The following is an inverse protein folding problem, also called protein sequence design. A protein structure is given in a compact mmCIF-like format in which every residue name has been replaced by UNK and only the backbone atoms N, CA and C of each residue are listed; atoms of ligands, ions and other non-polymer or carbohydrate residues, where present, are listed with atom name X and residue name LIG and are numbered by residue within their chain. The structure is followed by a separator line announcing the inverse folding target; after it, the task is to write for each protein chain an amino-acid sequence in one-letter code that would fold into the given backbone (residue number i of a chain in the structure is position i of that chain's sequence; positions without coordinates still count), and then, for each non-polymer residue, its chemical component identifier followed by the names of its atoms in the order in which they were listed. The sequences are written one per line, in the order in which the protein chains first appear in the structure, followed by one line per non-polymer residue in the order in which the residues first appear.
data_IF_991881455444
#
_entry.id   IF_991881455444
#
_cell.length_a   1.000
_cell.length_b   1.000
_cell.length_c   1.000
_cell.angle_alpha   90.00
_cell.angle_beta   90.00
_cell.angle_gamma   90.00
#
_symmetry.space_group_name_H-M   'P 1'
#
loop_
_entity.id
_entity.type
_entity.pdbx_description
1 polymer ?
#
# COMPACT_ATOMS: atom_id res chain seq x y z
N UNK A 1 3.69 -28.41 2.51
CA UNK A 1 3.90 -27.85 4.04
C UNK A 1 3.69 -26.16 4.30
N UNK A 2 2.84 -25.41 5.02
CA UNK A 2 2.67 -24.48 4.93
C UNK A 2 4.41 -23.77 5.93
N UNK A 3 5.30 -23.24 5.72
CA UNK A 3 6.83 -23.02 5.63
C UNK A 3 6.45 -21.96 6.66
N UNK A 4 5.24 -20.98 7.07
CA UNK A 4 5.12 -19.85 8.42
C UNK A 4 3.86 -20.10 8.33
N UNK A 5 3.22 -21.04 9.11
CA UNK A 5 1.60 -20.50 9.42
C UNK A 5 1.66 -19.66 9.89
N UNK A 6 2.09 -18.72 9.89
CA UNK A 6 1.19 -17.15 10.57
C UNK A 6 1.35 -15.96 9.25
N UNK A 7 1.68 -16.70 8.27
CA UNK A 7 1.51 -15.56 7.51
C UNK A 7 0.35 -16.08 6.29
N UNK A 8 -0.75 -15.09 6.04
CA UNK A 8 -1.61 -14.98 5.11
C UNK A 8 -0.87 -14.41 3.49
N UNK A 9 -0.58 -14.39 2.34
CA UNK A 9 -0.06 -14.33 1.14
C UNK A 9 -1.18 -13.54 0.71
N UNK A 10 -1.17 -11.85 0.53
CA UNK A 10 -2.15 -11.63 0.03
C UNK A 10 -1.47 -11.32 -1.42
N UNK A 11 -0.45 -10.94 -1.69
CA UNK A 11 0.24 -10.99 -2.86
C UNK A 11 1.72 -11.44 -3.04
N UNK A 12 2.77 -11.90 -3.70
CA UNK A 12 3.61 -12.36 -3.57
C UNK A 12 3.79 -13.48 -2.50
N UNK A 13 5.14 -14.07 -2.47
CA UNK A 13 4.92 -15.47 -1.84
C UNK A 13 4.81 -16.75 -2.63
N UNK A 14 3.87 -17.08 -1.79
CA UNK A 14 3.10 -18.70 -2.44
C UNK A 14 1.98 -17.96 -3.50
N UNK A 15 1.20 -16.76 -3.74
CA UNK A 15 0.79 -16.60 -4.16
C UNK A 15 1.30 -15.92 -5.66
N UNK A 16 2.40 -15.50 -5.84
CA UNK A 16 2.89 -14.83 -6.93
C UNK A 16 2.15 -13.59 -7.35
N UNK A 17 2.92 -12.45 -7.97
CA UNK A 17 2.53 -11.48 -8.14
C UNK A 17 1.62 -11.43 -9.28
N UNK A 18 0.86 -10.62 -9.61
CA UNK A 18 0.17 -10.42 -10.92
C UNK A 18 0.08 -9.01 -11.15
N UNK A 19 0.57 -8.28 -11.93
CA UNK A 19 0.50 -6.55 -12.60
C UNK A 19 -1.03 -6.45 -12.83
N UNK A 20 -1.27 -7.35 -13.23
CA UNK A 20 -2.91 -6.95 -14.03
C UNK A 20 -3.95 -6.41 -12.71
N UNK A 21 -3.10 -7.26 -11.54
CA UNK A 21 -4.09 -7.17 -10.21
C UNK A 21 -4.20 -5.75 -9.78
N UNK A 22 -3.30 -4.39 -10.20
CA UNK A 22 -2.77 -3.39 -9.74
C UNK A 22 -2.97 -2.37 -11.20
N UNK A 23 -3.58 -1.16 -10.49
CA UNK A 23 -3.55 0.22 -11.32
C UNK A 23 -2.77 1.15 -11.01
N UNK A 24 -2.45 2.48 -11.70
CA UNK A 24 -2.18 3.78 -11.39
C UNK A 24 -3.47 4.36 -10.75
N UNK A 25 -2.70 5.43 -9.63
CA UNK A 25 -3.43 5.88 -8.61
C UNK A 25 -2.79 7.39 -8.32
N UNK A 26 -1.82 8.11 -9.60
CA UNK A 26 -1.45 9.19 -9.70
C UNK A 26 -2.09 10.32 -9.32
N UNK A 27 -1.24 11.12 -9.13
CA UNK A 27 -1.55 12.87 -8.57
C UNK A 27 -2.36 13.43 -10.03
N UNK A 28 -1.90 12.87 -11.22
CA UNK A 28 -2.53 13.00 -12.32
C UNK A 28 -4.18 13.73 -12.41
N UNK A 29 -4.77 13.09 -11.67
CA UNK A 29 -6.25 13.36 -11.41
C UNK A 29 -6.62 15.02 -10.89
N UNK A 30 -5.67 15.13 -10.50
CA UNK A 30 -4.85 16.94 -9.85
C UNK A 30 -4.15 17.62 -10.41
N UNK A 31 -4.17 17.57 -11.26
CA UNK A 31 -3.12 18.42 -12.26
C UNK A 31 -1.97 18.07 -12.39
N UNK A 32 -1.30 17.30 -11.41
CA UNK A 32 -0.26 16.70 -11.26
C UNK A 32 0.55 15.99 -12.31
N UNK A 33 2.12 15.49 -12.44
CA UNK A 33 2.72 14.99 -13.65
C UNK A 33 3.43 13.86 -12.71
N UNK A 34 3.00 13.29 -11.49
CA UNK A 34 4.04 11.77 -11.16
C UNK A 34 2.93 10.96 -11.75
N UNK A 35 3.82 9.67 -11.86
CA UNK A 35 3.99 8.51 -12.54
C UNK A 35 4.64 7.48 -11.78
N UNK A 36 3.59 6.65 -11.66
CA UNK A 36 3.83 5.04 -11.05
C UNK A 36 3.80 4.12 -12.11
N UNK A 37 4.42 2.95 -11.80
CA UNK A 37 4.59 1.24 -12.44
C UNK A 37 4.53 0.72 -11.18
N UNK A 38 3.91 -0.67 -11.53
CA UNK A 38 3.89 -1.99 -10.91
C UNK A 38 3.94 -3.06 -11.78
N UNK A 39 5.49 -3.39 -11.92
CA UNK A 39 5.96 -4.67 -12.92
C UNK A 39 6.65 -5.66 -11.80
N UNK A 40 6.16 -6.88 -12.60
CA UNK A 40 6.85 -7.82 -11.92
C UNK A 40 7.74 -9.03 -13.11
N UNK A 41 8.92 -9.69 -11.57
CA UNK A 41 10.09 -10.45 -12.31
C UNK A 41 9.06 -11.86 -13.20
N UNK A 42 9.63 -11.96 -14.15
CA UNK A 42 9.50 -13.10 -14.92
C UNK A 42 8.89 -14.17 -14.63
N UNK A 43 9.55 -14.11 -13.11
CA UNK A 43 9.20 -15.49 -12.37
C UNK A 43 7.91 -15.42 -11.98
N UNK A 44 7.46 -14.14 -11.39
CA UNK A 44 6.44 -13.04 -10.80
C UNK A 44 6.86 -13.60 -9.12
N UNK A 45 8.16 -13.68 -9.04
CA UNK A 45 8.38 -13.72 -7.41
C UNK A 45 8.90 -12.60 -6.50
N UNK A 46 8.92 -11.12 -7.62
CA UNK A 46 9.31 -9.92 -7.20
C UNK A 46 8.35 -8.86 -7.56
N UNK A 47 7.91 -8.20 -7.03
CA UNK A 47 6.98 -6.85 -7.57
C UNK A 47 7.72 -5.65 -7.59
N UNK A 48 8.61 -4.49 -8.45
CA UNK A 48 8.65 -3.66 -8.57
C UNK A 48 7.72 -2.54 -8.67
N UNK A 49 7.63 -1.91 -7.37
CA UNK A 49 7.01 -0.38 -7.97
C UNK A 49 7.81 0.60 -7.71
N UNK A 50 7.93 1.30 -8.87
CA UNK A 50 8.79 2.33 -9.19
C UNK A 50 7.96 3.88 -10.12
N UNK A 51 8.77 4.52 -10.37
CA UNK A 51 8.42 5.64 -11.24
C UNK A 51 8.81 6.87 -11.06
N UNK A 52 8.16 8.17 -11.00
CA UNK A 52 8.86 9.45 -11.00
C UNK A 52 7.93 10.43 -9.89
N UNK A 53 8.62 10.86 -9.01
CA UNK A 53 7.57 11.44 -7.98
C UNK A 53 7.91 13.11 -8.79
N UNK A 54 6.98 14.10 -9.37
CA UNK A 54 6.65 15.38 -9.61
C UNK A 54 6.13 16.25 -8.36
N UNK A 55 6.98 17.51 -8.28
CA UNK A 55 6.45 17.79 -7.05
C UNK A 55 6.15 19.66 -7.86
N UNK A 56 7.30 19.28 -9.47
CA UNK A 56 6.50 21.20 -9.63
C UNK A 56 5.21 21.44 -9.81
N UNK A 57 4.36 20.45 -10.59
CA UNK A 57 3.18 20.82 -10.41
C UNK A 57 2.12 21.51 -9.92
N UNK A 58 2.05 20.78 -8.36
CA UNK A 58 1.38 20.85 -7.29
C UNK A 58 1.89 21.79 -6.19
N UNK A 59 2.64 22.48 -6.09
CA UNK A 59 3.04 23.93 -5.40
C UNK A 59 3.96 22.89 -4.09
N UNK A 60 4.86 21.81 -4.58
CA UNK A 60 5.64 20.68 -3.66
C UNK A 60 4.51 20.22 -3.43
N UNK A 61 3.36 19.69 -3.22
CA UNK A 61 2.82 18.53 -2.98
C UNK A 61 2.90 17.51 -4.30
N UNK A 62 2.68 16.15 -4.25
CA UNK A 62 2.93 15.07 -4.98
C UNK A 62 2.49 13.94 -4.78
N UNK A 63 1.69 12.75 -5.60
CA UNK A 63 1.94 11.17 -5.22
C UNK A 63 1.79 10.65 -6.42
N UNK A 64 2.65 9.42 -6.17
CA UNK A 64 2.66 8.54 -7.32
C UNK A 64 1.84 7.28 -6.64
N UNK A 65 0.85 6.84 -7.12
CA UNK A 65 0.14 5.43 -6.28
C UNK A 65 0.05 4.30 -7.45
N UNK A 66 0.16 2.97 -6.95
CA UNK A 66 -0.65 1.77 -7.67
C UNK A 66 -1.51 0.98 -6.23
N UNK A 67 -2.38 0.66 -6.95
CA UNK A 67 -3.50 0.55 -6.19
C UNK A 67 -4.24 -1.05 -6.86
N UNK A 68 -4.88 -1.97 -5.72
CA UNK A 68 -5.58 -3.11 -6.35
C UNK A 68 -6.89 -2.45 -7.30
N UNK A 69 -7.07 -3.82 -8.58
CA UNK A 69 -8.13 -3.51 -9.03
C UNK A 69 -9.89 -3.71 -8.22
N UNK A 70 -10.70 -3.44 -8.49
CA UNK A 70 -11.83 -3.49 -8.02
C UNK A 70 -12.85 -4.80 -8.96
N UNK A 71 -13.19 -5.68 -8.30
CA UNK A 71 -13.64 -6.00 -6.67
C UNK A 71 -12.47 -6.21 -6.46
N UNK A 72 -12.36 -6.03 -4.65
CA UNK A 72 -11.40 -7.07 -3.91
C UNK A 72 -12.43 -6.87 -2.61
N UNK A 73 -12.29 -8.17 -1.78
CA UNK A 73 -12.72 -8.27 -0.71
C UNK A 73 -11.92 -8.91 0.65
N UNK A 74 -11.29 -8.56 1.30
CA UNK A 74 -10.55 -9.22 2.28
C UNK A 74 -11.16 -9.38 4.21
N UNK A 75 -10.79 -10.65 4.78
CA UNK A 75 -11.76 -11.09 5.52
C UNK A 75 -9.97 -10.90 6.66
N UNK A 76 -9.69 -10.18 6.98
CA UNK A 76 -8.65 -9.80 8.18
C UNK A 76 -8.50 -9.93 9.68
N UNK A 77 -10.06 -9.87 10.43
CA UNK A 77 -10.45 -9.99 11.40
C UNK A 77 -9.40 -11.09 12.39
N UNK A 78 -9.14 -11.74 11.72
CA UNK A 78 -7.86 -13.16 12.59
C UNK A 78 -6.55 -13.02 12.61
N UNK A 79 -6.21 -11.68 12.25
CA UNK A 79 -4.42 -11.37 11.72
C UNK A 79 -4.80 -9.97 12.48
N UNK A 80 -3.33 -9.63 12.98
CA UNK A 80 -3.04 -8.69 13.63
C UNK A 80 -2.34 -7.32 13.07
N UNK A 81 -1.98 -7.80 11.78
CA UNK A 81 -1.39 -6.45 10.99
C UNK A 81 -0.79 -7.06 9.30
N UNK A 82 0.01 -5.93 8.90
CA UNK A 82 0.32 -6.21 7.52
C UNK A 82 2.01 -6.73 7.93
N UNK A 83 2.81 -7.28 6.28
CA UNK A 83 3.87 -7.45 6.84
C UNK A 83 4.16 -7.56 5.08
N UNK A 84 4.99 -6.55 5.11
CA UNK A 84 5.67 -6.30 3.42
C UNK A 84 7.10 -7.23 3.62
N UNK A 85 7.22 -8.14 2.51
CA UNK A 85 8.75 -8.41 2.23
C UNK A 85 9.35 -7.60 1.23
N UNK A 86 10.66 -7.13 1.71
CA UNK A 86 11.32 -6.18 0.85
C UNK A 86 12.52 -6.96 0.21
N UNK A 87 12.58 -6.52 -0.72
CA UNK A 87 13.56 -7.80 -1.66
C UNK A 87 14.58 -6.36 -1.80
N UNK A 88 14.43 -5.05 -2.36
CA UNK A 88 15.13 -3.93 -2.33
C UNK A 88 14.39 -2.89 -2.44
N UNK A 89 15.15 -1.39 -2.15
CA UNK A 89 14.42 -0.19 -1.42
C UNK A 89 15.59 0.92 -1.53
N UNK A 90 15.38 1.76 -2.24
CA UNK A 90 16.39 3.13 -2.46
C UNK A 90 16.37 4.12 -0.99
N UNK A 91 15.56 3.52 -0.23
CA UNK A 91 15.71 4.67 1.00
C UNK A 91 14.93 5.73 1.59
N UNK A 92 14.04 5.62 0.49
CA UNK A 92 12.59 6.85 0.56
C UNK A 92 11.70 6.13 1.25
N UNK A 93 10.60 7.25 1.71
CA UNK A 93 9.24 6.88 2.76
C UNK A 93 7.91 6.08 1.60
N UNK A 94 7.65 5.33 2.01
CA UNK A 94 6.53 4.79 1.34
C UNK A 94 5.30 5.04 1.98
N UNK A 95 4.43 4.56 1.79
CA UNK A 95 2.95 4.75 2.29
C UNK A 95 2.54 3.41 1.96
N UNK A 96 1.74 2.82 3.16
CA UNK A 96 0.74 1.50 2.30
C UNK A 96 -0.78 2.18 3.14
N UNK A 97 -1.43 2.08 2.20
CA UNK A 97 -3.04 2.84 2.21
C UNK A 97 -3.65 1.29 2.42
N UNK A 98 -4.73 1.23 3.40
CA UNK A 98 -5.87 0.67 3.28
C UNK A 98 -6.77 0.95 2.82
N UNK A 99 -8.01 0.97 2.51
CA UNK A 99 -9.52 1.39 2.13
C UNK A 99 -10.74 -0.08 2.53
N UNK A 100 -11.51 0.49 3.63
CA UNK A 100 -12.52 -0.61 3.95
C UNK A 100 -13.99 -0.62 3.27
N UNK A 101 -13.57 0.28 1.95
CA UNK A 101 -14.88 1.09 1.53
C UNK A 101 -14.87 1.11 -0.11
N UNK A 102 -15.29 0.70 -0.95
CA UNK A 102 -15.10 0.93 -2.48
C UNK A 102 -15.43 2.53 -2.56
N UNK A 103 -14.84 3.56 -2.87
CA UNK A 103 -15.08 4.43 -3.21
C UNK A 103 -16.25 4.70 -4.33
N UNK A 104 -17.65 5.77 -3.61
CA UNK A 104 -18.59 5.83 -4.59
C UNK A 104 -17.95 6.48 -6.21
N UNK A 105 -18.67 6.12 -7.40
CA UNK A 105 -18.27 7.06 -8.44
C UNK A 105 -19.02 8.31 -8.79
N UNK A 106 -18.54 9.62 -8.80
CA UNK A 106 -19.71 10.52 -9.84
C UNK A 106 -19.59 10.81 -10.89
N UNK A 107 -20.38 11.38 -11.25
CA UNK A 107 -20.77 11.81 -12.82
C UNK A 107 -19.61 12.02 -13.41
N UNK A 108 -18.62 12.51 -13.36
CA UNK A 108 -17.91 12.33 -14.28
C UNK A 108 -16.87 11.22 -14.17
N UNK A 109 -17.21 10.14 -13.83
CA UNK A 109 -16.10 8.91 -13.78
C UNK A 109 -15.28 9.04 -12.77
N UNK A 110 -14.66 10.27 -11.84
CA UNK A 110 -13.82 10.07 -10.83
C UNK A 110 -14.56 9.63 -9.17
N UNK A 111 -13.35 8.90 -8.56
CA UNK A 111 -13.36 8.41 -7.69
C UNK A 111 -14.17 9.69 -6.22
N UNK A 112 -15.05 9.40 -5.57
CA UNK A 112 -14.86 10.10 -4.10
C UNK A 112 -14.21 9.85 -3.40
N UNK A 113 -13.96 11.19 -2.90
CA UNK A 113 -13.04 10.81 -1.68
C UNK A 113 -13.05 10.13 0.10
N UNK A 114 -12.93 8.96 -0.15
CA UNK A 114 -13.07 8.13 1.15
C UNK A 114 -11.96 8.57 2.28
N UNK A 115 -12.82 7.74 3.49
CA UNK A 115 -11.19 7.51 4.79
C UNK A 115 -10.42 6.81 3.98
N UNK A 116 -9.18 6.91 4.16
CA UNK A 116 -8.02 5.91 3.58
C UNK A 116 -7.31 6.14 5.15
N UNK A 117 -6.77 4.62 5.47
CA UNK A 117 -6.00 4.17 6.39
C UNK A 117 -4.57 4.11 5.88
N UNK A 118 -3.71 5.04 6.70
CA UNK A 118 -2.13 5.07 6.25
C UNK A 118 -1.31 4.32 6.90
N UNK A 119 -0.46 3.94 6.71
CA UNK A 119 1.20 3.67 7.16
C UNK A 119 2.37 3.90 6.71
N UNK A 120 2.83 4.76 7.17
CA UNK A 120 4.18 5.25 6.77
C UNK A 120 5.44 4.34 7.13
N UNK A 121 6.60 4.13 6.26
CA UNK A 121 7.42 3.48 6.22
C UNK A 121 8.96 3.86 5.42
N UNK A 122 9.87 3.61 6.06
CA UNK A 122 10.93 3.61 5.19
C UNK A 122 12.13 2.39 5.62
N UNK A 123 11.61 1.55 4.53
CA UNK A 123 12.75 0.70 4.14
C UNK A 123 14.17 0.31 4.63
N UNK A 124 14.57 0.19 5.83
CA UNK A 124 15.91 -0.19 5.56
C UNK A 124 16.67 -0.93 5.26
N UNK A 125 17.74 -1.55 6.14
CA UNK A 125 18.37 -2.50 5.63
C UNK A 125 17.53 -3.80 6.00
N UNK A 126 16.25 -3.79 6.59
CA UNK A 126 15.41 -5.08 7.16
C UNK A 126 14.99 -5.42 5.96
N UNK A 127 14.52 -6.97 5.38
CA UNK A 127 13.71 -7.28 4.51
C UNK A 127 12.35 -7.90 5.07
N UNK A 128 12.01 -7.02 5.65
CA UNK A 128 10.70 -7.11 6.01
C UNK A 128 9.95 -5.75 7.19
N UNK A 129 8.87 -5.14 6.52
CA UNK A 129 8.35 -4.03 7.65
C UNK A 129 6.91 -4.95 7.58
N UNK A 130 6.65 -4.67 9.10
CA UNK A 130 5.64 -4.71 9.88
C UNK A 130 4.60 -4.00 10.63
N UNK A 131 3.74 -3.53 10.03
CA UNK A 131 2.34 -2.50 10.60
C UNK A 131 1.31 -3.27 11.25
N UNK A 132 1.31 -3.11 12.75
CA UNK A 132 0.19 -3.54 13.21
C UNK A 132 -0.90 -2.79 12.59
N UNK A 133 -2.39 -3.12 13.09
CA UNK A 133 -3.82 -2.47 12.82
C UNK A 133 -3.86 -0.80 13.81
N UNK A 134 -3.33 -1.03 14.78
CA UNK A 134 -2.98 0.28 15.66
C UNK A 134 -2.18 1.15 14.82
N UNK A 135 -1.47 0.87 13.84
CA UNK A 135 -0.24 1.68 13.03
C UNK A 135 -0.70 2.35 12.13
N UNK A 136 -1.86 1.89 11.71
CA UNK A 136 -2.65 3.14 10.29
C UNK A 136 -3.40 3.94 11.04
N UNK A 137 -3.11 5.09 10.59
CA UNK A 137 -4.13 6.51 11.09
C UNK A 137 -4.92 6.58 10.16
N UNK A 138 -6.10 7.01 10.53
CA UNK A 138 -7.12 7.35 9.58
C UNK A 138 -7.06 8.55 9.05
N UNK A 139 -7.03 9.07 7.38
CA UNK A 139 -6.87 10.03 6.70
C UNK A 139 -8.06 10.34 6.14
N UNK A 140 -8.44 11.62 5.62
CA UNK A 140 -9.38 11.93 4.52
C UNK A 140 -8.44 13.47 3.59
N UNK A 141 -8.56 13.13 2.41
CA UNK A 141 -7.58 13.99 1.87
C UNK A 141 -6.62 14.36 1.71
N UNK A 142 -5.60 13.39 2.61
CA UNK A 142 -4.52 13.41 3.13
C UNK A 142 -4.25 14.02 4.12
N UNK A 143 -5.25 14.47 4.77
CA UNK A 143 -5.01 15.11 6.29
C UNK A 143 -5.68 14.64 7.11
N UNK A 144 -4.94 14.01 8.43
CA UNK A 144 -5.64 13.34 9.66
C UNK A 144 -7.54 13.72 9.94
N UNK A 145 -8.18 12.36 10.21
CA UNK A 145 -9.29 12.14 10.53
C UNK A 145 -10.00 11.77 11.66
N UNK A 146 -9.25 11.99 13.38
CA UNK A 146 -8.79 11.38 14.12
C UNK A 146 -10.57 10.65 14.48
N UNK A 147 -11.92 11.31 14.01
CA UNK A 147 -13.32 11.32 14.54
C UNK A 147 -13.50 10.08 13.82
N UNK A 148 -12.79 9.92 12.69
CA UNK A 148 -13.15 8.37 11.52
C UNK A 148 -13.52 6.85 12.36
N UNK A 149 -14.96 6.27 12.09
CA UNK A 149 -15.05 4.73 12.77
C UNK A 149 -13.78 4.68 12.49
N UNK A 150 -13.93 3.13 12.80
CA UNK A 150 -12.77 2.03 12.94
C UNK A 150 -12.84 1.20 11.84
N UNK A 151 -11.43 1.35 11.19
CA UNK A 151 -11.15 0.06 10.27
C UNK A 151 -12.29 -0.75 10.28
N UNK A 152 -12.61 -1.48 9.38
CA UNK A 152 -13.24 -2.87 9.16
C UNK A 152 -12.52 -3.41 8.58
N UNK A 153 -12.05 -4.58 9.67
CA UNK A 153 -11.02 -5.48 9.29
C UNK A 153 -11.26 -6.94 8.64
N UNK A 154 -12.94 -6.92 8.50
CA UNK A 154 -13.48 -7.80 7.82
C UNK A 154 -14.08 -7.36 6.39
N UNK A 155 -13.77 -6.36 6.17
CA UNK A 155 -13.94 -5.58 4.75
C UNK A 155 -12.78 -4.98 4.30
N UNK A 156 -11.47 -5.42 3.91
CA UNK A 156 -10.43 -4.49 3.34
C UNK A 156 -11.35 -5.04 2.05
N UNK A 157 -10.97 -3.54 0.97
CA UNK A 157 -11.59 -3.08 -0.09
C UNK A 157 -10.63 -2.88 -1.11
N UNK A 158 -9.59 -2.46 -0.82
CA UNK A 158 -8.42 -1.67 -1.37
C UNK A 158 -6.98 -1.82 -0.54
N UNK A 159 -6.33 -2.11 -1.34
CA UNK A 159 -4.94 -1.99 -0.87
C UNK A 159 -3.29 -1.14 -1.91
N UNK A 160 -3.04 -0.11 -1.28
CA UNK A 160 -2.44 1.04 -2.16
C UNK A 160 -1.05 0.57 -1.70
N UNK A 161 -0.18 1.09 -2.25
CA UNK A 161 1.27 1.24 -2.30
C UNK A 161 1.33 2.64 -2.89
N UNK A 162 2.12 3.63 -2.14
CA UNK A 162 2.49 4.90 -2.15
C UNK A 162 3.75 5.73 -2.42
N UNK A 163 3.89 6.73 -2.93
CA UNK A 163 5.45 7.48 -2.81
C UNK A 163 4.55 8.71 -2.90
N UNK A 164 4.89 9.54 -1.99
CA UNK A 164 4.08 10.62 -1.79
C UNK A 164 5.25 11.80 -1.27
N UNK A 165 5.29 13.16 -1.89
CA UNK A 165 5.81 14.59 -1.34
C UNK A 165 6.44 14.72 0.29
N UNK A 166 5.29 14.04 0.91
CA UNK A 166 5.52 14.87 2.72
C UNK A 166 6.07 16.45 2.15
N UNK A 167 5.08 17.16 1.63
CA UNK A 167 4.84 18.48 0.98
C UNK A 167 6.55 18.82 0.90
N UNK A 168 7.08 18.20 -0.37
CA UNK A 168 8.35 18.29 -0.52
C UNK A 168 9.30 18.13 -0.16
N UNK A 169 9.41 16.93 0.97
CA UNK A 169 10.50 16.75 1.69
C UNK A 169 11.28 15.71 0.80
N UNK A 170 10.21 14.73 -0.43
CA UNK A 170 11.25 14.12 -1.61
C UNK A 170 10.50 14.34 -2.48
N UNK A 171 11.25 14.15 -3.86
CA UNK A 171 10.96 14.18 -5.39
C UNK A 171 12.00 13.01 -6.01
N UNK A 172 11.44 13.20 -7.17
CA UNK A 172 12.56 11.98 -8.05
C UNK A 172 11.92 11.22 -8.25
N UNK A 173 13.10 10.03 -8.94
CA UNK A 173 12.40 8.43 -9.62
C UNK A 173 12.87 7.99 -7.89
N UNK A 174 11.80 6.81 -7.37
CA UNK A 174 12.01 6.03 -6.66
C UNK A 174 12.01 4.38 -7.08
N UNK A 175 11.87 3.65 -6.46
CA UNK A 175 12.09 2.19 -6.66
C UNK A 175 12.25 1.26 -4.98
N UNK A 176 10.99 0.39 -5.52
CA UNK A 176 10.67 -0.42 -4.17
C UNK A 176 10.75 -1.80 -4.65
N UNK A 177 11.27 -2.56 -4.22
CA UNK A 177 11.14 -4.25 -4.92
C UNK A 177 10.51 -5.12 -3.72
N UNK A 178 9.33 -6.07 -3.84
CA UNK A 178 8.73 -6.10 -2.68
C UNK A 178 8.61 -8.11 -3.17
N UNK A 179 9.08 -8.20 -2.06
CA UNK A 179 8.47 -10.14 -2.38
C UNK A 179 7.27 -10.61 -2.04
N UNK A 180 6.71 -9.76 -1.28
CA UNK A 180 5.18 -9.84 -0.63
C UNK A 180 4.78 -9.06 0.26
N UNK A 181 2.99 -9.36 -0.03
CA UNK A 181 2.38 -8.36 1.15
C UNK A 181 1.72 -9.50 1.76
N UNK A 182 1.41 -9.56 2.84
CA UNK A 182 1.14 -10.53 3.94
C UNK A 182 0.40 -10.28 5.21
N UNK A 183 -0.68 -10.53 6.04
CA UNK A 183 -1.65 -10.62 6.75
C UNK A 183 -0.61 -11.92 7.71
N UNK A 184 -0.38 -10.80 9.18
CA UNK A 184 0.00 -11.68 9.77
C UNK A 184 -0.79 -11.99 10.96
N UNK A 185 -0.34 -13.24 11.51
CA UNK A 185 -0.79 -13.84 13.10
C UNK A 185 0.24 -13.32 13.89
N UNK A 186 -0.53 -13.25 15.44
CA UNK A 186 0.10 -13.39 16.70
C UNK A 186 1.22 -14.81 16.64
N UNK A 187 2.57 -14.97 16.68
CA UNK A 187 3.29 -16.32 17.22
C UNK A 187 2.11 -16.65 18.47
N UNK A 188 1.58 -18.34 17.94
CA UNK A 188 1.80 -18.68 19.14
C UNK A 188 2.09 -19.01 20.55
N UNK A 189 2.23 -18.74 21.64
CA UNK A 189 3.07 -18.79 22.64
C UNK A 189 2.99 -20.16 22.90
N UNK A 190 4.05 -21.20 22.57
CA UNK A 190 4.24 -22.59 22.80
C UNK A 190 3.86 -22.37 24.64
N UNK A 191 3.07 -22.76 25.00
CA UNK A 191 3.06 -23.25 26.75
C UNK A 191 4.21 -24.57 26.70
N UNK A 192 5.33 -23.79 27.19
CA UNK A 192 6.16 -25.19 27.91
C UNK A 192 5.83 -25.71 29.05
#
# INVERSE_FOLDING_TARGET
MDEHPNKFYLFGGYTLWNEHAWSPSDDRVRGGKSRSLLVCSADSAVATFSGDLDITALGGAGFASQRTVDPQSWDLLVYQGLSLGVAKSDGKKYTLVLKDDTPPKRPDGREESTVSWEYDFVPGSETEVTASWADFKPTYRGKPKPDAAPLRLDHIKRISIMMRSFFGEQQGPFRLDLNYIAAIRAESMSED
#
